data_IF_158305606582
#
_entry.id   IF_158305606582
#
_cell.length_a   1.000
_cell.length_b   1.000
_cell.length_c   1.000
_cell.angle_alpha   90.00
_cell.angle_beta   90.00
_cell.angle_gamma   90.00
#
_symmetry.space_group_name_H-M   'P 1'
#
loop_
_entity.id
_entity.type
_entity.pdbx_description
1 polymer ?
#
# COMPACT_ATOMS: atom_id res chain seq x y z
N UNK A 1 22.42 6.12 11.48
CA UNK A 1 21.78 5.07 10.37
C UNK A 1 22.94 4.18 10.70
N UNK A 2 23.74 4.05 11.32
CA UNK A 2 25.05 2.64 11.10
C UNK A 2 24.78 1.53 11.51
N UNK A 3 24.04 1.35 12.31
CA UNK A 3 23.48 -0.08 12.26
C UNK A 3 21.89 -0.67 11.59
N UNK A 4 21.81 0.27 10.57
CA UNK A 4 20.38 -0.58 9.63
C UNK A 4 21.17 -1.85 9.10
N UNK A 5 20.42 -2.93 9.74
CA UNK A 5 20.79 -4.20 9.26
C UNK A 5 19.44 -5.01 9.02
N UNK A 6 19.08 -4.77 7.61
CA UNK A 6 17.95 -5.36 7.24
C UNK A 6 16.35 -4.24 8.02
N UNK A 7 16.95 -3.06 7.37
CA UNK A 7 15.82 -2.13 8.23
C UNK A 7 16.37 -0.63 7.66
N UNK A 8 15.53 0.03 7.49
CA UNK A 8 15.57 1.37 7.26
C UNK A 8 15.24 2.27 8.13
N UNK A 9 15.94 3.49 8.95
CA UNK A 9 14.86 4.55 10.15
C UNK A 9 14.92 5.40 9.31
N UNK A 10 13.53 6.16 9.67
CA UNK A 10 13.40 7.56 8.92
C UNK A 10 13.00 8.35 10.20
N UNK A 11 13.41 9.43 9.93
CA UNK A 11 12.69 10.81 10.80
C UNK A 11 11.39 10.72 9.71
N UNK A 12 9.79 11.31 10.35
CA UNK A 12 8.61 11.78 10.02
C UNK A 12 9.04 12.62 8.65
N UNK A 13 9.45 13.39 8.70
CA UNK A 13 9.93 14.50 8.17
C UNK A 13 10.66 13.77 6.76
N UNK A 14 11.91 13.28 6.86
CA UNK A 14 12.51 12.14 5.76
C UNK A 14 12.03 11.07 5.02
N UNK A 15 10.87 10.58 5.48
CA UNK A 15 10.54 9.26 4.68
C UNK A 15 9.73 9.88 3.34
N UNK A 16 10.50 8.64 2.09
CA UNK A 16 10.24 9.63 0.83
C UNK A 16 8.51 9.53 0.56
N UNK A 17 8.21 10.49 0.01
CA UNK A 17 7.23 11.37 -0.55
C UNK A 17 5.94 10.23 -0.66
N UNK A 18 6.62 9.35 -1.42
CA UNK A 18 5.83 8.32 -2.32
C UNK A 18 4.55 7.49 -1.52
N UNK A 19 5.40 7.38 -0.29
CA UNK A 19 4.56 6.34 1.09
C UNK A 19 3.13 7.65 1.67
N UNK A 20 3.13 8.56 0.88
CA UNK A 20 2.32 10.07 1.84
C UNK A 20 1.90 9.48 3.24
N UNK A 21 3.35 9.09 4.20
CA UNK A 21 2.85 8.26 5.40
C UNK A 21 3.31 9.54 6.27
N UNK A 22 3.26 10.52 6.51
CA UNK A 22 4.18 11.80 7.26
C UNK A 22 3.12 12.93 7.74
N UNK A 23 2.19 12.97 6.99
CA UNK A 23 1.16 14.14 7.18
C UNK A 23 0.29 13.98 8.63
N UNK A 24 0.17 13.56 9.62
CA UNK A 24 -0.98 12.81 10.26
C UNK A 24 -0.14 12.57 11.54
N UNK A 25 -1.37 13.88 13.00
CA UNK A 25 -0.47 13.40 14.16
C UNK A 25 -0.59 11.87 14.81
N UNK A 26 -0.81 11.22 14.11
CA UNK A 26 -0.87 9.56 14.71
C UNK A 26 0.22 8.75 14.09
N UNK A 27 1.08 9.28 12.85
CA UNK A 27 2.67 8.50 12.86
C UNK A 27 3.38 9.04 13.70
N UNK A 28 4.19 8.08 14.09
CA UNK A 28 4.93 8.60 14.88
C UNK A 28 6.30 9.33 14.19
N UNK A 29 7.68 9.93 15.27
CA UNK A 29 8.29 10.75 14.56
C UNK A 29 9.36 9.83 14.21
N UNK A 30 9.51 8.57 14.37
CA UNK A 30 10.74 7.64 14.12
C UNK A 30 9.43 6.21 13.05
N UNK A 31 10.08 6.05 11.90
CA UNK A 31 8.82 5.12 10.99
C UNK A 31 10.69 4.09 10.73
N UNK A 32 10.15 2.96 11.29
CA UNK A 32 10.72 2.21 10.96
C UNK A 32 10.58 1.31 9.41
N UNK A 33 11.35 0.96 8.09
CA UNK A 33 11.01 -0.27 6.86
C UNK A 33 11.66 -1.62 7.43
N UNK A 34 11.13 -2.58 7.79
CA UNK A 34 11.79 -3.59 7.12
C UNK A 34 11.89 -4.14 5.89
N UNK A 35 13.02 -4.80 5.39
CA UNK A 35 13.44 -5.35 4.56
C UNK A 35 12.31 -6.72 4.02
N UNK A 36 11.51 -7.48 2.85
CA UNK A 36 10.77 -8.42 2.72
C UNK A 36 12.22 -9.73 3.69
N UNK A 37 11.37 -10.72 4.44
CA UNK A 37 11.95 -11.25 5.47
C UNK A 37 12.04 -11.48 6.72
N UNK A 38 12.44 -9.80 6.96
CA UNK A 38 12.62 -9.79 8.48
C UNK A 38 11.23 -9.22 9.28
N UNK A 39 11.06 -9.29 10.35
CA UNK A 39 10.13 -8.42 11.46
C UNK A 39 11.12 -7.83 12.82
N UNK A 40 10.36 -6.72 12.40
CA UNK A 40 10.83 -6.10 13.45
C UNK A 40 10.37 -6.05 14.74
N UNK A 41 11.32 -6.79 16.73
CA UNK A 41 10.05 -6.86 17.55
C UNK A 41 11.12 -6.69 18.48
N UNK A 42 10.56 -6.03 19.77
CA UNK A 42 11.27 -6.25 20.68
C UNK A 42 10.80 -7.29 21.83
N UNK A 43 11.89 -7.42 22.69
CA UNK A 43 12.45 -8.82 23.45
C UNK A 43 11.28 -9.59 23.87
N UNK A 44 9.96 -8.68 24.44
CA UNK A 44 9.10 -9.03 24.85
C UNK A 44 8.04 -10.17 23.97
N UNK A 45 7.88 -9.26 22.83
CA UNK A 45 7.12 -10.03 21.33
C UNK A 45 7.98 -11.22 21.04
N UNK A 46 9.19 -11.37 21.02
CA UNK A 46 9.86 -12.14 20.46
C UNK A 46 10.24 -13.20 21.64
N UNK A 47 10.10 -13.25 23.23
CA UNK A 47 9.88 -14.61 23.82
C UNK A 47 8.00 -15.05 23.67
N UNK A 48 7.55 -14.23 23.48
CA UNK A 48 6.20 -14.57 23.11
C UNK A 48 5.69 -15.30 21.47
N UNK A 49 6.49 -15.05 20.65
CA UNK A 49 6.75 -15.95 20.00
C UNK A 49 7.19 -16.99 19.36
N UNK A 50 7.90 -17.80 20.32
CA UNK A 50 8.90 -18.66 20.32
C UNK A 50 8.06 -20.39 19.92
N UNK A 51 6.94 -20.31 20.20
CA UNK A 51 6.09 -21.16 19.50
C UNK A 51 4.94 -21.43 18.56
N UNK A 52 4.84 -19.64 17.72
CA UNK A 52 4.07 -19.89 16.99
C UNK A 52 3.91 -18.44 16.04
N UNK A 53 5.64 -18.33 15.39
CA UNK A 53 5.55 -17.30 14.68
C UNK A 53 4.88 -17.74 12.91
N UNK A 54 4.08 -17.12 12.42
CA UNK A 54 3.54 -16.96 11.14
C UNK A 54 4.26 -16.95 10.42
N UNK A 55 4.43 -17.98 9.15
CA UNK A 55 5.50 -18.42 8.33
C UNK A 55 5.16 -17.19 7.13
N UNK A 56 3.91 -16.32 7.20
CA UNK A 56 3.96 -15.18 6.41
C UNK A 56 3.78 -13.84 7.16
N UNK A 57 3.71 -12.71 6.87
CA UNK A 57 3.87 -11.48 7.07
C UNK A 57 3.30 -10.62 5.96
N UNK A 58 3.07 -9.14 6.59
CA UNK A 58 2.91 -7.89 5.74
C UNK A 58 3.12 -6.40 6.07
N UNK A 59 2.72 -5.45 5.61
CA UNK A 59 3.00 -4.41 5.64
C UNK A 59 4.57 -3.60 5.77
N UNK A 60 4.72 -4.81 4.49
CA UNK A 60 6.33 -3.79 4.12
C UNK A 60 6.35 -2.96 3.46
N UNK A 61 7.15 -2.30 2.69
CA UNK A 61 7.03 -1.40 1.33
C UNK A 61 6.51 -1.85 0.12
N UNK A 62 5.40 -1.13 -0.12
CA UNK A 62 3.97 -1.24 -1.15
C UNK A 62 4.53 -1.63 -2.49
N UNK A 63 5.91 -0.96 -2.88
CA UNK A 63 6.59 -1.48 -4.31
C UNK A 63 6.95 -2.83 -4.39
N UNK A 64 6.96 -3.53 -3.36
CA UNK A 64 7.37 -4.79 -3.36
C UNK A 64 6.42 -5.78 -3.54
N UNK A 65 6.42 -6.79 -5.16
CA UNK A 65 5.60 -7.21 -5.60
C UNK A 65 4.51 -8.00 -4.87
N UNK A 66 5.23 -8.79 -3.75
CA UNK A 66 4.64 -9.35 -2.48
C UNK A 66 3.89 -9.19 -1.61
N UNK A 67 3.25 -7.24 -1.73
CA UNK A 67 2.52 -6.90 -0.81
C UNK A 67 1.46 -6.18 -2.30
N UNK A 68 1.53 -6.71 -3.41
CA UNK A 68 0.53 -6.14 -4.60
C UNK A 68 -0.96 -7.31 -4.12
N UNK A 69 -1.67 -6.25 -4.24
CA UNK A 69 -3.33 -7.03 -4.17
C UNK A 69 -3.64 -7.72 -5.68
N UNK A 70 -4.79 -8.57 -5.47
CA UNK A 70 -5.37 -8.84 -7.02
C UNK A 70 -6.71 -7.79 -7.31
N UNK A 71 -6.39 -7.37 -8.41
CA UNK A 71 -7.83 -6.65 -9.03
C UNK A 71 -8.64 -7.64 -10.36
N UNK A 72 -9.68 -7.76 -10.28
CA UNK A 72 -10.54 -8.58 -11.30
C UNK A 72 -11.75 -8.02 -11.22
N UNK A 73 -12.44 -7.13 -12.34
CA UNK A 73 -13.37 -6.55 -12.67
C UNK A 73 -14.31 -7.45 -13.65
N UNK A 74 -15.53 -7.39 -14.03
CA UNK A 74 -16.54 -7.58 -14.81
C UNK A 74 -17.69 -6.90 -14.91
N UNK A 75 -18.14 -6.23 -15.79
CA UNK A 75 -19.21 -5.71 -15.95
C UNK A 75 -19.81 -5.08 -17.15
N UNK A 76 -20.15 -4.35 -17.31
CA UNK A 76 -20.51 -3.85 -18.84
C UNK A 76 -20.03 -2.75 -19.37
N UNK A 77 -19.48 -1.99 -18.10
CA UNK A 77 -19.02 -0.57 -18.36
C UNK A 77 -17.22 -1.03 -18.56
N UNK A 78 -16.92 -2.35 -18.10
CA UNK A 78 -15.33 -2.46 -18.27
C UNK A 78 -15.00 -3.62 -19.70
N UNK A 79 -13.90 -3.21 -20.30
CA UNK A 79 -13.11 -4.12 -21.52
C UNK A 79 -13.43 -5.20 -21.44
N UNK A 80 -13.99 -5.88 -22.05
CA UNK A 80 -13.71 -7.57 -21.55
C UNK A 80 -12.28 -8.22 -22.49
N UNK A 81 -12.26 -9.12 -21.85
CA UNK A 81 -10.48 -10.02 -21.63
C UNK A 81 -9.18 -9.00 -21.85
N UNK A 82 -9.47 -8.29 -21.14
CA UNK A 82 -8.67 -7.33 -20.65
C UNK A 82 -7.79 -7.50 -19.94
N UNK A 83 -6.46 -7.32 -20.00
CA UNK A 83 -5.07 -7.28 -18.92
C UNK A 83 -4.26 -6.07 -19.13
N UNK A 84 -3.84 -5.53 -17.93
CA UNK A 84 -2.70 -4.65 -17.23
C UNK A 84 -1.60 -5.05 -16.94
N UNK A 85 -0.70 -3.94 -16.40
CA UNK A 85 0.01 -4.29 -15.41
C UNK A 85 -0.55 -3.49 -13.71
N UNK A 86 0.14 -3.09 -13.20
CA UNK A 86 0.01 -2.49 -11.92
C UNK A 86 -0.47 -1.50 -11.78
N UNK A 87 -1.90 -0.97 -11.43
CA UNK A 87 -2.60 -0.32 -10.92
C UNK A 87 -3.04 0.31 -9.46
N UNK A 88 -3.00 1.83 -9.08
CA UNK A 88 -3.39 2.24 -7.32
C UNK A 88 -4.34 1.94 -7.13
N UNK A 89 -4.56 1.16 -6.18
CA UNK A 89 -5.87 0.88 -5.42
C UNK A 89 -6.77 2.62 -4.83
N UNK A 90 -5.78 3.59 -4.64
CA UNK A 90 -6.83 4.44 -4.46
C UNK A 90 -7.31 5.02 -5.74
N UNK A 91 -6.79 4.91 -6.97
CA UNK A 91 -7.50 5.32 -7.68
C UNK A 91 -9.11 4.51 -8.78
N UNK A 92 -9.35 3.56 -7.76
CA UNK A 92 -10.69 2.46 -7.77
C UNK A 92 -11.86 3.26 -7.22
N UNK A 93 -11.75 4.09 -6.61
CA UNK A 93 -12.99 4.65 -5.68
C UNK A 93 -12.98 5.89 -6.65
N UNK A 94 -12.32 6.57 -7.97
CA UNK A 94 -13.03 7.91 -9.02
C UNK A 94 -13.16 6.98 -9.78
N UNK A 95 -12.76 5.33 -10.01
CA UNK A 95 -13.23 4.44 -11.00
C UNK A 95 -14.74 3.74 -11.10
N UNK A 96 -14.93 3.38 -9.87
CA UNK A 96 -16.67 3.23 -9.44
C UNK A 96 -17.30 4.33 -9.46
N UNK A 97 -16.70 5.68 -9.15
CA UNK A 97 -17.79 6.99 -9.04
C UNK A 97 -18.17 7.09 -10.93
N UNK A 98 -17.20 6.72 -11.51
CA UNK A 98 -17.43 7.16 -12.84
C UNK A 98 -18.39 5.73 -13.20
N UNK A 99 -18.29 4.38 -13.05
CA UNK A 99 -19.31 3.47 -13.31
C UNK A 99 -20.26 3.65 -12.99
N UNK A 100 -20.54 4.18 -11.94
CA UNK A 100 -22.13 4.44 -11.37
C UNK A 100 -22.77 5.76 -11.21
N UNK A 101 -22.03 6.46 -12.07
CA UNK A 101 -22.03 8.01 -12.50
C UNK A 101 -22.40 8.92 -10.83
N UNK A 102 -21.92 8.63 -10.21
CA UNK A 102 -21.67 9.39 -8.94
C UNK A 102 -20.62 10.54 -8.99
N UNK A 103 -20.80 11.87 -8.47
CA UNK A 103 -19.61 12.71 -8.33
C UNK A 103 -18.90 12.24 -7.27
N UNK A 104 -17.44 11.88 -7.84
CA UNK A 104 -16.32 12.00 -6.31
C UNK A 104 -16.51 12.87 -5.24
N UNK A 105 -16.41 12.83 -4.09
CA UNK A 105 -16.10 13.77 -3.27
C UNK A 105 -14.81 14.29 -3.31
N UNK A 106 -15.00 15.77 -2.81
CA UNK A 106 -13.79 16.43 -2.97
C UNK A 106 -12.64 16.14 -2.17
N UNK A 107 -11.48 16.18 -2.72
CA UNK A 107 -10.65 15.83 -1.35
C UNK A 107 -9.75 14.58 -1.57
N UNK A 108 -10.05 13.61 -2.67
CA UNK A 108 -9.69 12.35 -3.09
C UNK A 108 -7.86 12.67 -3.33
N UNK A 109 -6.95 11.28 -2.92
CA UNK A 109 -6.09 11.12 -3.91
C UNK A 109 -5.97 10.33 -5.34
N UNK A 110 -6.86 9.62 -4.98
CA UNK A 110 -7.12 9.14 -6.55
C UNK A 110 -7.32 9.46 -7.73
N UNK A 111 -6.70 9.21 -9.02
CA UNK A 111 -7.31 9.86 -10.14
C UNK A 111 -7.86 8.89 -11.42
N UNK A 112 -8.72 9.80 -12.01
CA UNK A 112 -9.85 8.86 -12.70
C UNK A 112 -8.90 8.65 -13.86
N UNK A 113 -8.38 9.50 -14.80
CA UNK A 113 -6.99 9.65 -15.55
C UNK A 113 -5.98 8.04 -15.76
N UNK A 114 -5.82 7.78 -14.55
CA UNK A 114 -4.90 7.02 -14.02
C UNK A 114 -5.35 5.52 -14.33
N UNK A 115 -6.49 5.28 -14.23
CA UNK A 115 -6.84 4.07 -14.38
C UNK A 115 -8.33 4.28 -15.61
N UNK A 116 -9.19 5.23 -15.86
CA UNK A 116 -10.28 4.71 -17.00
C UNK A 116 -9.96 4.26 -18.13
N UNK A 117 -8.91 4.04 -18.04
CA UNK A 117 -8.41 2.88 -19.92
C UNK A 117 -9.24 1.13 -19.25
N UNK A 118 -9.59 0.98 -17.84
CA UNK A 118 -10.29 -0.12 -17.81
C UNK A 118 -11.61 -0.11 -18.52
N UNK A 119 -12.07 1.26 -18.66
CA UNK A 119 -13.72 1.02 -19.47
C UNK A 119 -13.73 1.42 -20.40
N UNK A 120 -15.09 1.00 -21.17
CA UNK A 120 -14.84 0.76 -22.79
C UNK A 120 -15.04 1.86 -23.25
#
# INVERSE_FOLDING_TARGET
KQNENHYKVYKKSQLPERFHYSNHPFIYSLILIAENGWSLVNDSSFEKMNNSYSKGNHGYDNNHTDMHGILIGKGPNLKSNFKTGTVWNIDIYPLLCKIFNISPRSNIDGKLERIEFLLK
#
